data_IF_332551161503
#
_entry.id   IF_332551161503
#
_cell.length_a   1.000
_cell.length_b   1.000
_cell.length_c   1.000
_cell.angle_alpha   90.00
_cell.angle_beta   90.00
_cell.angle_gamma   90.00
#
_symmetry.space_group_name_H-M   'P 1'
#
loop_
_entity.id
_entity.type
_entity.pdbx_description
1 polymer ?
#
# COMPACT_ATOMS: atom_id res chain seq x y z
N UNK A 1 3.85 6.56 22.19
CA UNK A 1 3.29 6.82 20.51
C UNK A 1 2.86 4.95 20.44
N UNK A 2 1.62 4.42 20.40
CA UNK A 2 1.53 3.00 20.29
C UNK A 2 1.60 2.30 19.66
N UNK A 3 2.06 0.95 19.72
CA UNK A 3 2.80 -0.61 19.11
C UNK A 3 1.83 -0.31 17.92
N UNK A 4 0.22 -0.63 18.16
CA UNK A 4 -0.21 -1.05 16.75
C UNK A 4 -0.14 0.52 16.23
N UNK A 5 0.12 1.14 16.09
CA UNK A 5 0.56 2.23 15.04
C UNK A 5 2.02 1.58 14.45
N UNK A 6 3.28 1.05 14.92
CA UNK A 6 4.15 1.16 14.47
C UNK A 6 3.65 -0.25 13.45
N UNK A 7 2.59 -1.05 13.98
CA UNK A 7 2.41 -2.63 13.40
C UNK A 7 1.86 -2.17 12.12
N UNK A 8 0.90 -1.08 12.27
CA UNK A 8 0.46 -0.73 11.06
C UNK A 8 1.04 0.21 9.85
N UNK A 9 2.22 0.57 10.24
CA UNK A 9 3.45 1.30 9.15
C UNK A 9 4.00 0.00 8.79
N UNK A 10 4.74 -1.42 9.76
CA UNK A 10 5.34 -2.23 9.18
C UNK A 10 4.41 -3.09 7.96
N UNK A 11 2.91 -3.15 8.50
CA UNK A 11 2.13 -3.43 7.50
C UNK A 11 1.83 -3.03 5.77
N UNK A 12 2.05 -1.85 6.14
CA UNK A 12 1.82 -0.82 5.18
C UNK A 12 3.22 -0.97 3.96
N UNK A 13 4.01 -0.93 4.68
CA UNK A 13 5.80 -0.97 3.95
C UNK A 13 5.97 -1.78 3.25
N UNK A 14 5.33 -2.88 4.24
CA UNK A 14 5.45 -4.89 3.70
C UNK A 14 4.84 -4.49 2.17
N UNK A 15 3.92 -4.39 2.34
CA UNK A 15 2.75 -4.00 0.85
C UNK A 15 3.16 -3.46 0.34
N UNK A 16 3.96 -2.07 0.59
CA UNK A 16 4.16 -1.09 -0.39
C UNK A 16 5.11 -2.28 -1.32
N UNK A 17 6.05 -2.93 -0.12
CA UNK A 17 7.50 -3.28 -0.76
C UNK A 17 7.10 -4.73 -1.91
N UNK A 18 6.43 -5.26 -1.42
CA UNK A 18 5.61 -6.40 -2.37
C UNK A 18 5.20 -6.04 -3.73
N UNK A 19 4.60 -4.36 -3.67
CA UNK A 19 3.79 -4.38 -5.23
C UNK A 19 5.19 -4.33 -5.85
N UNK A 20 5.98 -3.60 -5.62
CA UNK A 20 7.52 -2.99 -5.99
C UNK A 20 7.97 -4.44 -6.34
N UNK A 21 8.11 -5.32 -5.85
CA UNK A 21 8.75 -6.45 -5.69
C UNK A 21 8.32 -7.26 -7.56
N UNK A 22 6.68 -7.15 -7.27
CA UNK A 22 6.28 -7.61 -8.37
C UNK A 22 6.13 -7.01 -9.56
N UNK A 23 6.01 -5.69 -9.53
CA UNK A 23 6.19 -5.07 -10.79
C UNK A 23 7.75 -5.03 -11.35
N UNK A 24 8.92 -4.95 -10.86
CA UNK A 24 10.01 -5.79 -11.18
C UNK A 24 9.93 -6.75 -11.87
N UNK A 25 9.69 -8.01 -11.25
CA UNK A 25 9.22 -9.09 -11.53
C UNK A 25 8.67 -9.62 -13.13
N UNK A 26 7.69 -8.86 -13.40
CA UNK A 26 6.83 -8.67 -14.41
C UNK A 26 7.91 -7.90 -15.27
N UNK A 27 8.40 -6.92 -15.34
CA UNK A 27 9.52 -5.93 -16.00
C UNK A 27 10.33 -7.10 -16.35
N UNK A 28 10.67 -7.79 -15.29
CA UNK A 28 12.27 -8.93 -15.97
C UNK A 28 11.33 -9.59 -16.58
N UNK A 29 10.64 -10.52 -16.51
CA UNK A 29 9.69 -11.70 -17.34
C UNK A 29 9.22 -11.13 -18.47
N UNK A 30 8.74 -10.14 -18.52
CA UNK A 30 8.34 -9.33 -19.91
C UNK A 30 9.59 -8.76 -20.81
N UNK A 31 11.20 -8.35 -20.31
CA UNK A 31 12.08 -8.18 -21.34
C UNK A 31 12.96 -9.77 -21.71
N UNK A 32 12.67 -10.88 -20.81
CA UNK A 32 12.95 -11.95 -21.71
C UNK A 32 11.69 -12.52 -22.25
N UNK A 33 10.95 -12.10 -22.50
CA UNK A 33 9.98 -12.93 -23.46
C UNK A 33 9.02 -13.78 -23.03
N UNK A 34 8.97 -14.26 -21.33
CA UNK A 34 8.26 -15.35 -20.62
C UNK A 34 7.07 -14.97 -20.69
N UNK A 35 6.48 -15.58 -20.68
CA UNK A 35 5.04 -15.30 -20.16
C UNK A 35 5.15 -15.20 -18.69
N UNK A 36 4.64 -13.93 -17.66
CA UNK A 36 4.41 -13.87 -16.55
C UNK A 36 3.11 -14.48 -16.25
N UNK A 37 3.20 -15.38 -15.23
CA UNK A 37 2.01 -15.95 -14.18
C UNK A 37 1.09 -14.59 -13.96
N UNK A 38 1.07 -13.49 -13.49
CA UNK A 38 0.45 -12.23 -13.20
C UNK A 38 0.59 -11.57 -14.64
N UNK A 39 -0.76 -10.86 -14.69
CA UNK A 39 -0.86 -9.98 -15.90
C UNK A 39 -0.36 -8.29 -14.91
N UNK A 40 0.17 -7.78 -15.89
CA UNK A 40 -0.01 -6.13 -15.51
C UNK A 40 -1.14 -5.48 -14.26
N UNK A 41 -2.77 -5.84 -14.97
CA UNK A 41 -3.40 -5.64 -14.08
C UNK A 41 -3.95 -6.06 -13.00
N UNK A 42 -3.32 -6.90 -12.37
CA UNK A 42 -3.35 -7.78 -11.54
C UNK A 42 -2.21 -6.55 -9.94
N UNK A 43 -1.44 -5.96 -10.56
CA UNK A 43 -0.19 -5.22 -10.37
C UNK A 43 -0.93 -3.83 -9.81
N UNK A 44 -1.75 -2.97 -11.41
CA UNK A 44 -2.23 -2.03 -10.95
C UNK A 44 -3.82 -2.31 -9.72
N UNK A 45 -4.69 -3.00 -10.24
CA UNK A 45 -5.49 -3.16 -8.67
C UNK A 45 -5.08 -3.62 -7.47
N UNK A 46 -3.58 -3.97 -7.16
CA UNK A 46 -3.32 -4.19 -6.18
C UNK A 46 -2.55 -2.53 -5.44
N UNK A 47 -2.13 -2.01 -6.92
CA UNK A 47 -1.54 -0.56 -6.28
C UNK A 47 -3.02 0.46 -6.06
N UNK A 48 -4.01 0.38 -6.75
CA UNK A 48 -5.24 0.95 -6.53
C UNK A 48 -5.83 0.80 -5.37
N UNK A 49 -6.14 -0.60 -4.61
CA UNK A 49 -6.58 -0.74 -3.52
C UNK A 49 -5.43 -0.38 -2.58
N UNK A 50 -4.36 -0.28 -2.78
CA UNK A 50 -3.39 -0.05 -1.27
C UNK A 50 -3.63 1.44 -1.67
N UNK A 51 -3.93 2.35 -2.23
CA UNK A 51 -3.77 3.89 -2.67
C UNK A 51 -5.25 4.29 -2.22
N UNK A 52 -6.18 3.29 -2.32
CA UNK A 52 -7.65 3.71 -1.39
C UNK A 52 -7.75 3.63 0.03
N UNK A 53 -6.80 2.09 0.61
CA UNK A 53 -6.74 2.15 1.75
C UNK A 53 -5.67 3.41 2.39
N UNK A 54 -4.58 3.35 2.22
CA UNK A 54 -3.99 4.98 2.59
C UNK A 54 -4.49 5.89 2.62
N UNK A 55 -5.38 6.67 1.56
CA UNK A 55 -5.86 7.92 1.57
C UNK A 55 -7.07 7.54 2.87
N UNK A 56 -8.01 6.46 2.58
CA UNK A 56 -9.31 6.91 3.66
C UNK A 56 -8.46 6.62 4.98
N UNK A 57 -7.04 5.64 5.60
CA UNK A 57 -6.89 5.30 6.86
C UNK A 57 -6.47 6.89 7.46
N UNK A 58 -5.52 7.98 6.17
CA UNK A 58 -4.98 9.30 6.53
C UNK A 58 -5.94 10.04 6.62
N UNK A 59 -7.29 10.04 5.58
CA UNK A 59 -8.52 11.03 6.18
C UNK A 59 -8.64 10.60 7.63
N UNK A 60 -9.13 9.03 8.01
CA UNK A 60 -9.49 8.80 9.25
C UNK A 60 -8.45 9.40 10.35
N UNK A 61 -7.78 9.02 10.10
CA UNK A 61 -6.44 9.65 10.86
C UNK A 61 -6.19 11.34 11.24
N UNK A 62 -6.45 12.15 10.13
CA UNK A 62 -6.54 13.50 10.14
C UNK A 62 -8.09 13.48 11.03
N UNK A 63 -8.85 13.06 10.71
CA UNK A 63 -10.49 13.53 11.39
C UNK A 63 -10.11 13.18 12.64
N UNK A 64 -9.64 11.83 13.19
CA UNK A 64 -9.13 11.82 14.25
C UNK A 64 -8.58 12.78 15.07
N UNK A 65 -7.68 12.97 14.96
CA UNK A 65 -6.66 13.71 15.34
C UNK A 65 -7.22 15.68 15.64
N UNK A 66 -7.86 15.99 14.77
CA UNK A 66 -8.82 17.27 14.44
C UNK A 66 -9.59 17.29 15.82
N UNK A 67 -10.03 15.80 16.00
CA UNK A 67 -11.27 16.19 16.76
C UNK A 67 -10.79 15.67 18.24
N UNK A 68 -9.69 15.51 18.60
CA UNK A 68 -8.67 14.99 19.78
C UNK A 68 -8.20 16.49 20.17
N UNK A 69 -8.06 17.59 19.30
CA UNK A 69 -7.29 18.56 19.23
C UNK A 69 -8.26 20.05 19.69
N UNK A 70 -9.70 19.45 19.07
CA UNK A 70 -10.43 20.19 19.06
C UNK A 70 -11.48 20.43 20.51
N UNK A 71 -11.56 19.38 21.27
CA UNK A 71 -11.85 19.16 22.86
C UNK A 71 -11.08 19.74 23.95
N UNK A 72 -11.05 20.35 24.20
CA UNK A 72 -10.56 21.23 25.45
C UNK A 72 -10.77 20.24 26.32
#
# INVERSE_FOLDING_TARGET
MDIVLAVVWILLATAVFTIVVGAFYLIYKNARGQPAPFKWRHLFVALAVLSLLFTLFGGLMSIITNLQYGNP
#
